data_IF_861407504962
#
_entry.id   IF_861407504962
#
_cell.length_a   1.000
_cell.length_b   1.000
_cell.length_c   1.000
_cell.angle_alpha   90.00
_cell.angle_beta   90.00
_cell.angle_gamma   90.00
#
_symmetry.space_group_name_H-M   'P 1'
#
loop_
_entity.id
_entity.type
_entity.pdbx_description
1 polymer ?
2 non-polymer ?
3 non-polymer ?
4 non-polymer ?
5 water ?
#
# COMPACT_ATOMS: atom_id res chain seq x y z
N UNK A 1 12.42 22.14 10.72
CA UNK A 1 12.13 20.78 10.20
C UNK A 1 12.08 20.81 8.67
N UNK A 2 11.66 21.93 8.08
CA UNK A 2 11.63 22.12 6.64
C UNK A 2 12.59 23.26 6.28
N UNK A 3 13.73 22.90 5.69
CA UNK A 3 14.73 23.84 5.24
C UNK A 3 14.27 24.53 3.97
N UNK A 4 15.05 25.52 3.52
CA UNK A 4 14.82 26.14 2.23
C UNK A 4 15.08 25.16 1.10
N UNK A 5 16.06 24.27 1.25
CA UNK A 5 16.28 23.25 0.24
C UNK A 5 15.07 22.32 0.13
N UNK A 6 14.51 21.91 1.28
CA UNK A 6 13.31 21.06 1.30
C UNK A 6 12.18 21.74 0.54
N UNK A 7 11.99 23.06 0.75
CA UNK A 7 10.92 23.78 0.08
C UNK A 7 11.09 23.81 -1.43
N UNK A 8 12.32 23.96 -1.93
CA UNK A 8 12.56 23.90 -3.35
C UNK A 8 12.00 22.58 -3.92
N UNK A 9 12.32 21.47 -3.25
CA UNK A 9 11.89 20.17 -3.75
C UNK A 9 10.38 20.06 -3.65
N UNK A 10 9.77 20.55 -2.59
CA UNK A 10 8.33 20.50 -2.43
C UNK A 10 7.68 21.33 -3.54
N UNK A 11 8.28 22.47 -3.91
CA UNK A 11 7.72 23.28 -4.99
C UNK A 11 7.76 22.50 -6.31
N UNK A 12 8.82 21.70 -6.53
CA UNK A 12 8.89 20.84 -7.69
C UNK A 12 7.75 19.81 -7.67
N UNK A 13 7.48 19.24 -6.49
CA UNK A 13 6.34 18.33 -6.31
C UNK A 13 5.01 18.99 -6.69
N UNK A 14 4.80 20.25 -6.26
CA UNK A 14 3.61 20.99 -6.67
C UNK A 14 3.52 21.14 -8.20
N UNK A 15 4.64 21.47 -8.84
CA UNK A 15 4.72 21.54 -10.30
C UNK A 15 4.28 20.22 -10.96
N UNK A 16 4.78 19.08 -10.42
CA UNK A 16 4.43 17.77 -10.92
C UNK A 16 2.94 17.46 -10.68
N UNK A 17 2.39 17.88 -9.54
CA UNK A 17 0.98 17.71 -9.28
C UNK A 17 0.15 18.51 -10.31
N UNK A 18 0.60 19.72 -10.64
CA UNK A 18 -0.12 20.56 -11.60
C UNK A 18 -0.03 19.91 -12.98
N UNK A 19 1.13 19.29 -13.31
CA UNK A 19 1.28 18.61 -14.58
C UNK A 19 0.27 17.48 -14.67
N UNK A 20 0.12 16.74 -13.57
CA UNK A 20 -0.91 15.70 -13.51
C UNK A 20 -2.29 16.29 -13.76
N UNK A 21 -2.66 17.34 -13.02
CA UNK A 21 -3.98 17.93 -13.18
C UNK A 21 -4.26 18.26 -14.63
N UNK A 22 -3.30 18.90 -15.25
CA UNK A 22 -3.47 19.43 -16.60
C UNK A 22 -3.55 18.29 -17.61
N UNK A 23 -3.08 17.08 -17.26
CA UNK A 23 -3.12 15.91 -18.11
C UNK A 23 -4.34 15.03 -17.81
N UNK A 24 -5.24 15.49 -16.92
CA UNK A 24 -6.46 14.76 -16.64
C UNK A 24 -6.32 13.78 -15.48
N UNK A 25 -5.17 13.83 -14.79
CA UNK A 25 -4.91 12.94 -13.66
C UNK A 25 -5.20 13.69 -12.35
N UNK A 26 -4.98 13.06 -11.20
CA UNK A 26 -5.13 13.75 -9.93
C UNK A 26 -3.84 14.49 -9.52
N UNK A 27 -3.95 15.61 -8.78
CA UNK A 27 -2.79 16.46 -8.49
C UNK A 27 -1.95 15.98 -7.29
N UNK A 28 -1.10 15.00 -7.59
CA UNK A 28 -0.12 14.45 -6.67
C UNK A 28 1.19 14.26 -7.42
N UNK A 29 2.26 14.81 -6.87
CA UNK A 29 3.60 14.72 -7.41
C UNK A 29 4.61 14.38 -6.33
N UNK A 30 5.70 13.73 -6.73
CA UNK A 30 6.68 13.22 -5.78
C UNK A 30 8.06 13.18 -6.43
N UNK A 31 9.12 13.44 -5.63
CA UNK A 31 10.50 13.42 -6.06
C UNK A 31 11.34 12.58 -5.09
N UNK A 32 12.19 11.73 -5.68
CA UNK A 32 13.21 10.97 -4.96
C UNK A 32 14.58 11.63 -5.13
N UNK A 33 15.21 11.96 -3.99
CA UNK A 33 16.51 12.66 -3.97
C UNK A 33 17.54 11.84 -3.21
N UNK A 34 18.73 11.73 -3.81
CA UNK A 34 19.88 11.02 -3.23
C UNK A 34 20.45 11.84 -2.08
N UNK A 35 21.17 11.19 -1.16
CA UNK A 35 21.68 11.90 0.01
C UNK A 35 22.68 12.97 -0.41
N UNK A 36 23.14 12.90 -1.67
CA UNK A 36 24.11 13.86 -2.20
C UNK A 36 23.40 14.98 -2.93
N UNK A 37 22.05 15.01 -2.87
CA UNK A 37 21.24 16.12 -3.33
C UNK A 37 20.78 16.00 -4.77
N UNK A 38 21.31 15.04 -5.54
CA UNK A 38 20.87 14.77 -6.90
C UNK A 38 19.45 14.18 -6.91
N UNK A 39 18.58 14.70 -7.77
CA UNK A 39 17.30 14.09 -8.06
C UNK A 39 17.56 12.78 -8.80
N UNK A 40 16.95 11.69 -8.33
CA UNK A 40 17.10 10.37 -8.93
C UNK A 40 15.90 10.04 -9.82
N UNK A 41 14.70 10.46 -9.41
CA UNK A 41 13.49 10.04 -10.08
C UNK A 41 12.36 10.96 -9.63
N UNK A 42 11.51 11.33 -10.58
CA UNK A 42 10.36 12.20 -10.33
C UNK A 42 9.12 11.54 -10.89
N UNK A 43 7.96 11.70 -10.27
CA UNK A 43 6.76 11.13 -10.87
C UNK A 43 5.49 11.86 -10.39
N UNK A 44 4.36 11.54 -10.99
CA UNK A 44 3.09 12.11 -10.60
C UNK A 44 2.02 11.05 -10.77
N UNK A 45 0.83 11.36 -10.30
CA UNK A 45 -0.32 10.48 -10.37
C UNK A 45 -0.64 10.15 -11.85
N UNK A 46 -1.00 8.90 -12.09
CA UNK A 46 -1.34 8.43 -13.44
C UNK A 46 -2.59 7.56 -13.42
N UNK A 47 -3.60 7.96 -12.68
CA UNK A 47 -4.71 7.06 -12.39
C UNK A 47 -5.72 7.03 -13.53
N UNK A 48 -5.63 7.94 -14.50
CA UNK A 48 -6.79 8.19 -15.36
C UNK A 48 -7.05 6.96 -16.23
N UNK A 49 -6.01 6.16 -16.46
CA UNK A 49 -6.08 4.99 -17.31
C UNK A 49 -6.82 3.83 -16.63
N UNK A 50 -7.35 4.00 -15.39
CA UNK A 50 -8.20 2.98 -14.78
C UNK A 50 -7.60 2.29 -13.56
N UNK A 51 -6.32 2.59 -13.22
CA UNK A 51 -5.68 2.03 -12.03
C UNK A 51 -5.50 3.05 -10.91
N UNK A 52 -6.39 2.95 -9.92
CA UNK A 52 -6.42 3.86 -8.79
C UNK A 52 -5.15 3.73 -7.94
N UNK A 53 -4.32 2.68 -8.13
CA UNK A 53 -3.09 2.56 -7.34
C UNK A 53 -1.91 3.25 -8.03
N UNK A 54 -2.13 3.97 -9.15
CA UNK A 54 -1.01 4.63 -9.83
C UNK A 54 -0.56 5.91 -9.15
N UNK A 55 -0.06 5.76 -7.91
CA UNK A 55 0.45 6.85 -7.14
C UNK A 55 1.94 7.01 -7.34
N UNK A 56 2.44 8.25 -7.32
CA UNK A 56 3.86 8.44 -7.61
C UNK A 56 4.78 7.92 -6.51
N UNK A 57 4.37 8.01 -5.24
CA UNK A 57 5.22 7.53 -4.17
C UNK A 57 5.45 6.02 -4.31
N UNK A 58 4.41 5.28 -4.74
CA UNK A 58 4.53 3.86 -4.97
C UNK A 58 5.50 3.55 -6.10
N UNK A 59 5.36 4.30 -7.22
CA UNK A 59 6.28 4.15 -8.34
C UNK A 59 7.74 4.42 -7.88
N UNK A 60 7.90 5.37 -6.96
CA UNK A 60 9.21 5.69 -6.41
C UNK A 60 9.73 4.50 -5.61
N UNK A 61 8.88 3.89 -4.78
CA UNK A 61 9.34 2.77 -3.97
C UNK A 61 9.86 1.64 -4.86
N UNK A 62 9.10 1.31 -5.91
CA UNK A 62 9.51 0.26 -6.82
C UNK A 62 10.74 0.64 -7.62
N UNK A 63 10.83 1.89 -8.02
CA UNK A 63 12.00 2.33 -8.78
C UNK A 63 13.24 2.18 -7.90
N UNK A 64 13.12 2.63 -6.63
CA UNK A 64 14.22 2.59 -5.71
C UNK A 64 14.69 1.16 -5.51
N UNK A 65 13.74 0.24 -5.33
CA UNK A 65 14.11 -1.14 -5.08
C UNK A 65 14.85 -1.74 -6.28
N UNK A 66 14.49 -1.31 -7.50
CA UNK A 66 15.05 -1.87 -8.73
C UNK A 66 16.45 -1.27 -8.95
N UNK A 67 16.63 0.02 -8.64
CA UNK A 67 17.79 0.79 -9.14
C UNK A 67 18.83 1.16 -8.09
N UNK A 68 18.51 1.06 -6.79
CA UNK A 68 19.37 1.55 -5.73
C UNK A 68 19.68 0.40 -4.76
N UNK A 69 20.90 0.40 -4.21
CA UNK A 69 21.27 -0.50 -3.13
C UNK A 69 20.47 -0.13 -1.88
N UNK A 70 20.30 -1.05 -0.91
CA UNK A 70 19.71 -0.73 0.37
C UNK A 70 20.33 0.47 1.07
N UNK A 71 21.67 0.57 1.00
CA UNK A 71 22.31 1.67 1.69
C UNK A 71 21.92 2.99 1.03
N UNK A 72 21.89 3.03 -0.30
CA UNK A 72 21.51 4.28 -0.94
C UNK A 72 20.03 4.62 -0.69
N UNK A 73 19.17 3.60 -0.63
CA UNK A 73 17.76 3.83 -0.32
C UNK A 73 17.58 4.43 1.07
N UNK A 74 18.31 3.88 2.05
CA UNK A 74 18.16 4.31 3.42
C UNK A 74 18.50 5.78 3.54
N UNK A 75 19.39 6.27 2.67
CA UNK A 75 19.91 7.63 2.80
C UNK A 75 19.19 8.62 1.90
N UNK A 76 18.28 8.14 1.03
CA UNK A 76 17.52 8.98 0.12
C UNK A 76 16.37 9.66 0.85
N UNK A 77 15.88 10.77 0.27
CA UNK A 77 14.69 11.44 0.78
C UNK A 77 13.61 11.44 -0.30
N UNK A 78 12.34 11.27 0.13
CA UNK A 78 11.20 11.38 -0.75
C UNK A 78 10.41 12.62 -0.36
N UNK A 79 10.27 13.50 -1.35
CA UNK A 79 9.41 14.68 -1.23
C UNK A 79 8.09 14.37 -1.90
N UNK A 80 6.99 14.83 -1.32
CA UNK A 80 5.68 14.66 -1.95
C UNK A 80 4.78 15.88 -1.66
N UNK A 81 3.93 16.22 -2.65
CA UNK A 81 2.94 17.27 -2.49
C UNK A 81 1.89 16.89 -1.43
N UNK A 82 1.46 15.62 -1.43
CA UNK A 82 0.46 15.13 -0.49
C UNK A 82 0.99 13.93 0.29
N UNK A 83 0.83 13.98 1.61
CA UNK A 83 1.31 12.90 2.47
C UNK A 83 0.89 11.54 1.91
N UNK A 84 1.83 10.58 1.94
CA UNK A 84 1.63 9.23 1.48
C UNK A 84 0.32 8.67 2.07
N UNK A 85 -0.48 8.03 1.24
CA UNK A 85 -1.56 7.18 1.68
C UNK A 85 -0.95 5.91 2.28
N UNK A 86 -1.76 5.07 2.99
CA UNK A 86 -1.21 3.88 3.61
C UNK A 86 -0.52 2.94 2.65
N UNK A 87 -1.03 2.85 1.43
CA UNK A 87 -0.41 2.00 0.42
C UNK A 87 1.05 2.39 0.21
N UNK A 88 1.22 3.70 0.00
CA UNK A 88 2.52 4.28 -0.34
C UNK A 88 3.45 4.35 0.88
N UNK A 89 2.92 4.65 2.06
CA UNK A 89 3.73 4.71 3.27
C UNK A 89 4.30 3.32 3.55
N UNK A 90 3.44 2.29 3.43
CA UNK A 90 3.88 0.94 3.63
C UNK A 90 4.97 0.55 2.60
N UNK A 91 4.74 0.85 1.30
CA UNK A 91 5.70 0.45 0.30
C UNK A 91 7.08 1.12 0.59
N UNK A 92 7.05 2.37 1.03
CA UNK A 92 8.26 3.14 1.33
C UNK A 92 9.03 2.43 2.44
N UNK A 93 8.32 2.02 3.48
CA UNK A 93 8.97 1.29 4.57
C UNK A 93 9.45 -0.08 4.14
N UNK A 94 8.64 -0.81 3.36
CA UNK A 94 9.07 -2.14 2.91
C UNK A 94 10.41 -2.09 2.17
N UNK A 95 10.59 -1.08 1.28
CA UNK A 95 11.80 -1.02 0.48
C UNK A 95 12.93 -0.33 1.25
N UNK A 96 12.66 0.19 2.46
CA UNK A 96 13.68 0.80 3.29
C UNK A 96 14.18 2.15 2.80
N UNK A 97 13.30 2.99 2.27
CA UNK A 97 13.64 4.36 1.95
C UNK A 97 13.74 5.19 3.23
N UNK A 98 14.27 6.40 3.12
CA UNK A 98 14.59 7.20 4.30
C UNK A 98 13.52 8.24 4.62
N UNK A 99 13.94 9.48 4.78
CA UNK A 99 13.07 10.55 5.21
C UNK A 99 11.97 10.82 4.18
N UNK A 100 10.79 11.20 4.68
CA UNK A 100 9.70 11.74 3.88
C UNK A 100 9.45 13.18 4.31
N UNK A 101 9.28 14.06 3.31
CA UNK A 101 8.80 15.42 3.53
C UNK A 101 7.56 15.64 2.66
N UNK A 102 6.48 16.13 3.30
CA UNK A 102 5.26 16.38 2.54
C UNK A 102 4.83 17.84 2.67
N UNK A 103 4.19 18.35 1.60
CA UNK A 103 3.67 19.70 1.59
C UNK A 103 2.35 19.83 2.34
N UNK A 104 1.41 18.90 2.14
CA UNK A 104 0.11 18.91 2.81
C UNK A 104 -0.17 17.54 3.36
N UNK A 105 -0.75 17.51 4.56
CA UNK A 105 -1.11 16.27 5.21
C UNK A 105 -2.36 15.63 4.59
N UNK A 106 -2.51 14.33 4.80
CA UNK A 106 -3.71 13.65 4.35
C UNK A 106 -4.90 14.11 5.19
N UNK A 107 -4.68 14.51 6.45
CA UNK A 107 -5.77 15.07 7.26
C UNK A 107 -6.31 16.37 6.62
N UNK A 108 -5.39 17.22 6.17
CA UNK A 108 -5.75 18.47 5.51
C UNK A 108 -6.62 18.16 4.28
N UNK A 109 -6.13 17.26 3.40
CA UNK A 109 -6.90 16.90 2.22
C UNK A 109 -8.24 16.30 2.60
N UNK A 110 -8.27 15.41 3.61
CA UNK A 110 -9.55 14.79 3.99
C UNK A 110 -10.57 15.82 4.46
N UNK A 111 -10.08 16.87 5.12
CA UNK A 111 -10.97 17.92 5.63
C UNK A 111 -11.57 18.69 4.46
N UNK A 112 -10.71 19.01 3.50
CA UNK A 112 -11.16 19.76 2.32
C UNK A 112 -12.14 18.94 1.49
N UNK A 113 -11.86 17.64 1.30
CA UNK A 113 -12.77 16.75 0.60
C UNK A 113 -14.16 16.75 1.26
N UNK A 114 -14.20 16.70 2.58
CA UNK A 114 -15.47 16.69 3.29
C UNK A 114 -16.21 18.00 3.07
N UNK A 115 -15.51 19.13 3.05
CA UNK A 115 -16.13 20.43 2.77
C UNK A 115 -16.82 20.39 1.41
N UNK A 116 -16.18 19.75 0.42
CA UNK A 116 -16.69 19.69 -0.93
C UNK A 116 -17.74 18.59 -1.10
N UNK A 117 -18.04 17.86 -0.03
CA UNK A 117 -19.11 16.88 -0.07
C UNK A 117 -18.67 15.52 -0.64
N UNK A 118 -17.39 15.47 -1.09
CA UNK A 118 -16.94 14.53 -2.11
C UNK A 118 -16.99 13.11 -1.56
N UNK A 119 -16.95 12.11 -2.45
CA UNK A 119 -16.97 10.72 -2.03
C UNK A 119 -15.77 10.49 -1.11
N UNK A 120 -16.02 10.09 0.14
CA UNK A 120 -14.92 9.84 1.04
C UNK A 120 -14.11 8.67 0.50
N UNK A 121 -12.77 8.70 0.63
CA UNK A 121 -11.95 7.56 0.23
C UNK A 121 -12.21 6.30 1.07
N UNK A 122 -12.21 5.20 0.34
CA UNK A 122 -12.18 3.78 0.66
C UNK A 122 -10.98 3.42 1.53
N UNK A 123 -9.94 4.27 1.49
CA UNK A 123 -8.74 4.03 2.29
C UNK A 123 -8.62 5.14 3.34
N UNK A 124 -8.36 4.74 4.60
CA UNK A 124 -8.36 5.69 5.69
C UNK A 124 -7.14 6.61 5.57
N UNK A 125 -7.29 7.86 6.02
CA UNK A 125 -6.23 8.85 5.94
C UNK A 125 -5.28 8.73 7.13
N UNK A 126 -4.68 7.55 7.27
CA UNK A 126 -3.78 7.31 8.40
C UNK A 126 -2.51 8.12 8.22
N UNK A 127 -1.97 8.75 9.29
CA UNK A 127 -0.66 9.39 9.23
C UNK A 127 0.39 8.33 8.91
N UNK A 128 1.42 8.77 8.18
CA UNK A 128 2.52 7.88 7.81
C UNK A 128 2.99 7.04 9.00
N UNK A 129 3.20 7.66 10.16
CA UNK A 129 3.85 6.90 11.25
C UNK A 129 2.93 5.84 11.87
N UNK A 130 1.62 5.89 11.61
CA UNK A 130 0.72 4.81 12.05
C UNK A 130 0.99 3.55 11.23
N UNK A 131 1.34 3.76 9.96
CA UNK A 131 1.61 2.67 9.04
C UNK A 131 3.08 2.23 9.12
N UNK A 132 4.00 3.21 9.16
CA UNK A 132 5.44 3.00 9.05
C UNK A 132 6.10 3.64 10.26
N UNK A 133 6.12 2.98 11.43
CA UNK A 133 6.57 3.60 12.67
C UNK A 133 7.98 4.18 12.66
N UNK A 134 8.87 3.61 11.87
CA UNK A 134 10.29 3.95 11.93
C UNK A 134 10.69 5.09 10.98
N UNK A 135 9.78 5.56 10.12
CA UNK A 135 10.13 6.55 9.10
C UNK A 135 10.17 7.94 9.73
N UNK A 136 11.23 8.70 9.38
CA UNK A 136 11.34 10.09 9.75
C UNK A 136 10.49 10.92 8.79
N UNK A 137 9.52 11.64 9.35
CA UNK A 137 8.55 12.38 8.54
C UNK A 137 8.58 13.85 8.92
N UNK A 138 8.64 14.74 7.93
CA UNK A 138 8.45 16.16 8.18
C UNK A 138 7.35 16.70 7.28
N UNK A 139 6.70 17.76 7.79
CA UNK A 139 5.58 18.34 7.08
C UNK A 139 4.45 18.61 8.05
N UNK A 140 3.40 19.37 7.66
CA UNK A 140 3.29 19.98 6.34
C UNK A 140 4.07 21.28 6.23
N UNK A 141 4.07 21.86 5.04
CA UNK A 141 4.74 23.13 4.75
C UNK A 141 3.66 24.21 4.64
N UNK A 142 3.54 25.04 5.70
CA UNK A 142 2.48 26.05 5.80
C UNK A 142 2.52 26.99 4.60
N UNK A 143 3.70 27.25 4.02
CA UNK A 143 3.79 28.17 2.90
C UNK A 143 3.15 27.63 1.61
N UNK A 144 2.93 26.31 1.54
CA UNK A 144 2.32 25.73 0.35
C UNK A 144 0.88 25.29 0.59
N UNK A 145 0.29 25.52 1.77
CA UNK A 145 -1.08 25.10 2.07
C UNK A 145 -2.07 25.67 1.08
N UNK A 146 -2.05 27.00 0.85
CA UNK A 146 -3.06 27.62 -0.01
C UNK A 146 -2.90 27.10 -1.45
N UNK A 147 -1.68 27.03 -1.96
CA UNK A 147 -1.42 26.55 -3.31
C UNK A 147 -2.01 25.16 -3.49
N UNK A 148 -1.73 24.28 -2.53
CA UNK A 148 -2.24 22.92 -2.63
C UNK A 148 -3.75 22.87 -2.46
N UNK A 149 -4.35 23.69 -1.58
CA UNK A 149 -5.80 23.74 -1.48
C UNK A 149 -6.37 24.06 -2.87
N UNK A 150 -5.76 25.03 -3.57
CA UNK A 150 -6.29 25.43 -4.88
C UNK A 150 -6.16 24.33 -5.92
N UNK A 151 -5.07 23.58 -5.91
CA UNK A 151 -4.89 22.47 -6.83
C UNK A 151 -5.90 21.37 -6.57
N UNK A 152 -6.07 21.04 -5.28
CA UNK A 152 -7.06 20.06 -4.90
C UNK A 152 -8.46 20.53 -5.29
N UNK A 153 -8.78 21.81 -5.10
CA UNK A 153 -10.08 22.34 -5.47
C UNK A 153 -10.31 22.11 -6.97
N UNK A 154 -9.27 22.34 -7.75
CA UNK A 154 -9.45 22.19 -9.19
C UNK A 154 -9.92 20.78 -9.57
N UNK A 155 -9.42 19.75 -8.86
CA UNK A 155 -9.75 18.38 -9.19
C UNK A 155 -11.00 17.92 -8.45
N UNK A 156 -11.13 18.26 -7.15
CA UNK A 156 -12.09 17.63 -6.28
C UNK A 156 -13.18 18.58 -5.79
N UNK A 157 -13.05 19.89 -6.10
CA UNK A 157 -14.08 20.85 -5.73
C UNK A 157 -15.39 20.56 -6.47
N UNK A 158 -16.54 20.84 -5.83
CA UNK A 158 -17.85 20.65 -6.47
C UNK A 158 -18.86 21.74 -6.06
N UNK B 1 -17.79 -17.54 10.15
CA UNK B 1 -17.95 -16.92 8.80
C UNK B 1 -17.12 -17.65 7.74
N UNK B 2 -16.15 -18.51 8.16
CA UNK B 2 -15.43 -19.34 7.20
C UNK B 2 -16.14 -20.68 6.89
N UNK B 3 -16.62 -20.76 5.67
CA UNK B 3 -17.31 -21.93 5.18
C UNK B 3 -16.35 -23.03 4.73
N UNK B 4 -16.92 -24.21 4.42
CA UNK B 4 -16.15 -25.31 3.88
C UNK B 4 -15.49 -24.89 2.57
N UNK B 5 -16.23 -24.23 1.68
CA UNK B 5 -15.71 -23.80 0.39
C UNK B 5 -14.59 -22.78 0.60
N UNK B 6 -14.79 -21.85 1.53
CA UNK B 6 -13.76 -20.85 1.83
C UNK B 6 -12.49 -21.55 2.32
N UNK B 7 -12.62 -22.57 3.19
CA UNK B 7 -11.45 -23.22 3.75
C UNK B 7 -10.64 -23.92 2.65
N UNK B 8 -11.31 -24.53 1.67
CA UNK B 8 -10.62 -25.15 0.55
C UNK B 8 -9.75 -24.13 -0.18
N UNK B 9 -10.28 -22.92 -0.42
CA UNK B 9 -9.44 -21.93 -1.10
C UNK B 9 -8.28 -21.48 -0.20
N UNK B 10 -8.52 -21.37 1.10
CA UNK B 10 -7.43 -21.04 2.02
C UNK B 10 -6.34 -22.11 1.98
N UNK B 11 -6.72 -23.39 1.84
CA UNK B 11 -5.71 -24.44 1.75
C UNK B 11 -4.88 -24.26 0.49
N UNK B 12 -5.52 -23.82 -0.60
CA UNK B 12 -4.77 -23.52 -1.81
C UNK B 12 -3.73 -22.41 -1.54
N UNK B 13 -4.13 -21.37 -0.78
CA UNK B 13 -3.25 -20.27 -0.42
C UNK B 13 -2.04 -20.79 0.34
N UNK B 14 -2.26 -21.71 1.29
CA UNK B 14 -1.18 -22.30 2.07
C UNK B 14 -0.24 -23.04 1.14
N UNK B 15 -0.79 -23.77 0.16
CA UNK B 15 0.07 -24.46 -0.82
C UNK B 15 0.92 -23.49 -1.65
N UNK B 16 0.35 -22.34 -1.98
CA UNK B 16 1.10 -21.31 -2.68
C UNK B 16 2.18 -20.70 -1.80
N UNK B 17 1.90 -20.54 -0.50
CA UNK B 17 2.89 -20.05 0.45
C UNK B 17 4.06 -21.03 0.57
N UNK B 18 3.75 -22.33 0.53
CA UNK B 18 4.76 -23.37 0.59
C UNK B 18 5.60 -23.35 -0.67
N UNK B 19 4.98 -23.20 -1.85
CA UNK B 19 5.72 -23.02 -3.10
C UNK B 19 6.72 -21.86 -3.01
N UNK B 20 6.27 -20.74 -2.41
CA UNK B 20 7.10 -19.57 -2.29
C UNK B 20 8.28 -19.91 -1.40
N UNK B 21 8.03 -20.53 -0.22
CA UNK B 21 9.15 -20.83 0.67
C UNK B 21 10.18 -21.72 -0.03
N UNK B 22 9.68 -22.74 -0.72
CA UNK B 22 10.54 -23.73 -1.36
C UNK B 22 11.40 -23.09 -2.45
N UNK B 23 10.92 -21.98 -3.04
CA UNK B 23 11.61 -21.25 -4.08
C UNK B 23 12.51 -20.17 -3.50
N UNK B 24 12.62 -20.03 -2.18
CA UNK B 24 13.49 -19.01 -1.62
C UNK B 24 12.79 -17.70 -1.25
N UNK B 25 11.45 -17.66 -1.37
CA UNK B 25 10.67 -16.46 -1.14
C UNK B 25 10.04 -16.57 0.25
N UNK B 26 9.15 -15.64 0.60
CA UNK B 26 8.50 -15.65 1.91
C UNK B 26 7.13 -16.32 1.78
N UNK B 27 6.64 -17.02 2.85
CA UNK B 27 5.48 -17.91 2.78
C UNK B 27 4.15 -17.16 2.85
N UNK B 28 3.75 -16.59 1.71
CA UNK B 28 2.52 -15.83 1.53
C UNK B 28 1.96 -16.19 0.17
N UNK B 29 0.70 -16.65 0.15
CA UNK B 29 -0.02 -17.05 -1.06
C UNK B 29 -1.44 -16.50 -1.07
N UNK B 30 -1.97 -16.18 -2.28
CA UNK B 30 -3.26 -15.52 -2.38
C UNK B 30 -3.93 -15.91 -3.71
N UNK B 31 -5.28 -15.95 -3.69
CA UNK B 31 -6.12 -16.40 -4.80
C UNK B 31 -7.33 -15.47 -4.95
N UNK B 32 -7.59 -15.02 -6.20
CA UNK B 32 -8.75 -14.22 -6.56
C UNK B 32 -9.80 -15.13 -7.20
N UNK B 33 -11.00 -15.08 -6.61
CA UNK B 33 -12.09 -15.96 -7.04
C UNK B 33 -13.28 -15.10 -7.37
N UNK B 34 -13.88 -15.32 -8.55
CA UNK B 34 -15.05 -14.52 -8.87
C UNK B 34 -16.32 -15.07 -8.22
N UNK B 35 -17.42 -14.33 -8.37
CA UNK B 35 -18.65 -14.64 -7.68
C UNK B 35 -19.26 -15.94 -8.20
N UNK B 36 -18.83 -16.43 -9.38
CA UNK B 36 -19.28 -17.73 -9.89
C UNK B 36 -18.46 -18.85 -9.28
N UNK B 37 -17.39 -18.53 -8.54
CA UNK B 37 -16.58 -19.58 -7.92
C UNK B 37 -15.44 -20.04 -8.83
N UNK B 38 -15.13 -19.28 -9.87
CA UNK B 38 -13.99 -19.53 -10.73
C UNK B 38 -12.77 -18.76 -10.22
N UNK B 39 -11.66 -19.50 -10.07
CA UNK B 39 -10.37 -18.89 -9.75
C UNK B 39 -9.89 -18.10 -10.96
N UNK B 40 -9.66 -16.80 -10.76
CA UNK B 40 -9.24 -15.87 -11.81
C UNK B 40 -7.73 -15.68 -11.85
N UNK B 41 -7.05 -15.74 -10.69
CA UNK B 41 -5.66 -15.35 -10.56
C UNK B 41 -5.15 -15.93 -9.26
N UNK B 42 -3.95 -16.50 -9.31
CA UNK B 42 -3.26 -17.02 -8.13
C UNK B 42 -1.84 -16.45 -8.12
N UNK B 43 -1.29 -16.18 -6.93
CA UNK B 43 0.07 -15.68 -6.88
C UNK B 43 0.64 -15.95 -5.49
N UNK B 44 1.93 -15.71 -5.35
CA UNK B 44 2.63 -15.86 -4.08
C UNK B 44 3.73 -14.81 -4.03
N UNK B 45 4.34 -14.67 -2.87
CA UNK B 45 5.37 -13.69 -2.61
C UNK B 45 6.54 -13.93 -3.55
N UNK B 46 7.18 -12.83 -4.01
CA UNK B 46 8.31 -12.94 -4.92
C UNK B 46 9.40 -11.93 -4.56
N UNK B 47 9.69 -11.77 -3.27
CA UNK B 47 10.56 -10.70 -2.80
C UNK B 47 12.02 -11.04 -2.99
N UNK B 48 12.38 -12.26 -3.45
CA UNK B 48 13.76 -12.68 -3.24
C UNK B 48 14.68 -11.91 -4.18
N UNK B 49 14.15 -11.43 -5.30
CA UNK B 49 14.92 -10.60 -6.22
C UNK B 49 15.09 -9.14 -5.75
N UNK B 50 14.70 -8.78 -4.52
CA UNK B 50 15.13 -7.55 -3.90
C UNK B 50 14.03 -6.47 -3.82
N UNK B 51 12.80 -6.78 -4.29
CA UNK B 51 11.67 -5.88 -4.17
C UNK B 51 10.73 -6.43 -3.11
N UNK B 52 10.80 -5.80 -1.93
CA UNK B 52 10.05 -6.22 -0.76
C UNK B 52 8.56 -5.90 -0.94
N UNK B 53 8.18 -5.21 -2.03
CA UNK B 53 6.76 -4.92 -2.29
C UNK B 53 6.08 -6.03 -3.12
N UNK B 54 6.81 -7.10 -3.42
CA UNK B 54 6.34 -8.14 -4.33
C UNK B 54 5.41 -9.09 -3.60
N UNK B 55 4.29 -8.54 -3.11
CA UNK B 55 3.28 -9.28 -2.40
C UNK B 55 2.16 -9.71 -3.35
N UNK B 56 1.60 -10.91 -3.15
CA UNK B 56 0.59 -11.47 -4.07
C UNK B 56 -0.74 -10.70 -4.05
N UNK B 57 -1.12 -10.17 -2.88
CA UNK B 57 -2.37 -9.45 -2.83
C UNK B 57 -2.32 -8.18 -3.67
N UNK B 58 -1.14 -7.54 -3.72
CA UNK B 58 -0.95 -6.33 -4.49
C UNK B 58 -1.03 -6.70 -5.98
N UNK B 59 -0.37 -7.80 -6.36
CA UNK B 59 -0.46 -8.24 -7.75
C UNK B 59 -1.93 -8.46 -8.15
N UNK B 60 -2.71 -9.06 -7.25
CA UNK B 60 -4.12 -9.35 -7.49
C UNK B 60 -4.90 -8.05 -7.67
N UNK B 61 -4.62 -7.02 -6.87
CA UNK B 61 -5.30 -5.73 -6.96
C UNK B 61 -5.05 -5.12 -8.34
N UNK B 62 -3.80 -5.10 -8.80
CA UNK B 62 -3.49 -4.52 -10.09
C UNK B 62 -4.04 -5.37 -11.23
N UNK B 63 -4.01 -6.69 -11.07
CA UNK B 63 -4.56 -7.56 -12.10
C UNK B 63 -6.06 -7.32 -12.24
N UNK B 64 -6.77 -7.24 -11.11
CA UNK B 64 -8.20 -6.98 -11.07
C UNK B 64 -8.55 -5.63 -11.70
N UNK B 65 -7.76 -4.59 -11.43
CA UNK B 65 -8.00 -3.27 -12.00
C UNK B 65 -7.90 -3.34 -13.52
N UNK B 66 -6.98 -4.16 -14.04
CA UNK B 66 -6.73 -4.20 -15.47
C UNK B 66 -7.76 -5.08 -16.17
N UNK B 67 -8.25 -6.13 -15.53
CA UNK B 67 -9.04 -7.17 -16.23
C UNK B 67 -10.50 -7.25 -15.88
N UNK B 68 -10.96 -6.64 -14.78
CA UNK B 68 -12.31 -6.82 -14.31
C UNK B 68 -13.02 -5.48 -14.25
N UNK B 69 -14.31 -5.47 -14.59
CA UNK B 69 -15.10 -4.26 -14.39
C UNK B 69 -15.19 -3.97 -12.88
N UNK B 70 -15.46 -2.71 -12.47
CA UNK B 70 -15.74 -2.40 -11.07
C UNK B 70 -16.75 -3.33 -10.44
N UNK B 71 -17.82 -3.67 -11.17
CA UNK B 71 -18.86 -4.52 -10.60
C UNK B 71 -18.33 -5.94 -10.36
N UNK B 72 -17.52 -6.48 -11.27
CA UNK B 72 -16.96 -7.80 -11.08
C UNK B 72 -15.99 -7.78 -9.90
N UNK B 73 -15.20 -6.71 -9.80
CA UNK B 73 -14.28 -6.59 -8.67
C UNK B 73 -14.99 -6.62 -7.34
N UNK B 74 -16.06 -5.84 -7.21
CA UNK B 74 -16.81 -5.77 -5.95
C UNK B 74 -17.39 -7.12 -5.52
N UNK B 75 -17.64 -8.03 -6.47
CA UNK B 75 -18.32 -9.28 -6.12
C UNK B 75 -17.33 -10.45 -5.99
N UNK B 76 -16.05 -10.16 -6.28
CA UNK B 76 -14.97 -11.15 -6.20
C UNK B 76 -14.52 -11.29 -4.74
N UNK B 77 -13.86 -12.41 -4.45
CA UNK B 77 -13.28 -12.64 -3.13
C UNK B 77 -11.77 -12.82 -3.30
N UNK B 78 -11.01 -12.24 -2.36
CA UNK B 78 -9.58 -12.52 -2.28
C UNK B 78 -9.29 -13.35 -1.05
N UNK B 79 -8.73 -14.56 -1.27
CA UNK B 79 -8.30 -15.48 -0.23
C UNK B 79 -6.80 -15.25 -0.07
N UNK B 80 -6.36 -15.30 1.18
CA UNK B 80 -4.92 -15.18 1.44
C UNK B 80 -4.52 -15.99 2.66
N UNK B 81 -3.30 -16.50 2.62
CA UNK B 81 -2.75 -17.25 3.74
C UNK B 81 -2.52 -16.35 4.94
N UNK B 82 -2.10 -15.12 4.67
CA UNK B 82 -1.86 -14.17 5.74
C UNK B 82 -2.54 -12.84 5.43
N UNK B 83 -3.18 -12.28 6.45
CA UNK B 83 -3.94 -11.05 6.33
C UNK B 83 -3.11 -9.99 5.61
N UNK B 84 -3.72 -9.33 4.64
CA UNK B 84 -3.14 -8.21 3.94
C UNK B 84 -2.37 -7.27 4.87
N UNK B 85 -1.12 -6.98 4.51
CA UNK B 85 -0.43 -5.86 5.12
C UNK B 85 -1.06 -4.55 4.66
N UNK B 86 -0.78 -3.43 5.35
CA UNK B 86 -1.38 -2.16 4.97
C UNK B 86 -1.22 -1.77 3.49
N UNK B 87 -0.08 -2.12 2.89
CA UNK B 87 0.13 -1.79 1.49
C UNK B 87 -0.95 -2.46 0.62
N UNK B 88 -1.16 -3.74 0.87
CA UNK B 88 -2.06 -4.58 0.09
C UNK B 88 -3.53 -4.33 0.43
N UNK B 89 -3.83 -4.06 1.69
CA UNK B 89 -5.19 -3.71 2.07
C UNK B 89 -5.63 -2.40 1.41
N UNK B 90 -4.74 -1.41 1.38
CA UNK B 90 -5.04 -0.14 0.75
C UNK B 90 -5.22 -0.33 -0.75
N UNK B 91 -4.32 -1.10 -1.41
CA UNK B 91 -4.45 -1.32 -2.84
C UNK B 91 -5.79 -1.99 -3.18
N UNK B 92 -6.17 -2.97 -2.38
CA UNK B 92 -7.40 -3.73 -2.53
C UNK B 92 -8.59 -2.76 -2.52
N UNK B 93 -8.61 -1.87 -1.53
CA UNK B 93 -9.71 -0.91 -1.39
C UNK B 93 -9.67 0.16 -2.48
N UNK B 94 -8.48 0.60 -2.89
CA UNK B 94 -8.38 1.59 -3.96
C UNK B 94 -8.99 1.07 -5.26
N UNK B 95 -8.78 -0.21 -5.59
CA UNK B 95 -9.29 -0.74 -6.85
C UNK B 95 -10.72 -1.23 -6.70
N UNK B 96 -11.27 -1.24 -5.49
CA UNK B 96 -12.66 -1.61 -5.29
C UNK B 96 -12.94 -3.11 -5.27
N UNK B 97 -11.99 -3.92 -4.81
CA UNK B 97 -12.27 -5.35 -4.64
C UNK B 97 -13.15 -5.59 -3.44
N UNK B 98 -13.69 -6.79 -3.33
CA UNK B 98 -14.70 -7.10 -2.33
C UNK B 98 -14.14 -7.81 -1.10
N UNK B 99 -14.74 -8.95 -0.79
CA UNK B 99 -14.47 -9.70 0.42
C UNK B 99 -13.03 -10.15 0.48
N UNK B 100 -12.48 -10.18 1.70
CA UNK B 100 -11.21 -10.82 1.97
C UNK B 100 -11.47 -11.92 2.99
N UNK B 101 -10.83 -13.06 2.73
CA UNK B 101 -10.77 -14.15 3.70
C UNK B 101 -9.30 -14.50 3.92
N UNK B 102 -8.87 -14.52 5.18
CA UNK B 102 -7.49 -14.85 5.52
C UNK B 102 -7.39 -16.05 6.46
N UNK B 103 -6.29 -16.81 6.32
CA UNK B 103 -6.10 -17.99 7.13
C UNK B 103 -5.53 -17.61 8.50
N UNK B 104 -4.57 -16.67 8.51
CA UNK B 104 -3.97 -16.17 9.76
C UNK B 104 -4.02 -14.66 9.72
N UNK B 105 -4.27 -14.08 10.90
CA UNK B 105 -4.28 -12.66 11.06
C UNK B 105 -2.86 -12.10 11.17
N UNK B 106 -2.73 -10.79 10.97
CA UNK B 106 -1.49 -10.07 11.27
C UNK B 106 -1.22 -10.07 12.77
N UNK B 107 -2.29 -10.16 13.57
CA UNK B 107 -2.10 -10.23 15.03
C UNK B 107 -1.38 -11.54 15.39
N UNK B 108 -1.79 -12.65 14.77
CA UNK B 108 -1.12 -13.92 14.95
C UNK B 108 0.35 -13.79 14.58
N UNK B 109 0.63 -13.29 13.37
CA UNK B 109 1.98 -13.16 12.87
C UNK B 109 2.82 -12.31 13.82
N UNK B 110 2.31 -11.15 14.21
CA UNK B 110 3.14 -10.27 15.04
C UNK B 110 3.42 -10.88 16.40
N UNK B 111 2.42 -11.55 16.97
CA UNK B 111 2.56 -12.28 18.23
C UNK B 111 3.62 -13.38 18.14
N UNK B 112 3.63 -14.15 17.03
CA UNK B 112 4.64 -15.20 16.84
C UNK B 112 6.03 -14.60 16.70
N UNK B 113 6.18 -13.53 15.91
CA UNK B 113 7.48 -12.91 15.75
C UNK B 113 8.06 -12.53 17.12
N UNK B 114 7.24 -11.94 18.02
CA UNK B 114 7.77 -11.54 19.32
C UNK B 114 8.07 -12.78 20.19
N UNK B 115 7.30 -13.83 20.08
CA UNK B 115 7.58 -15.09 20.76
C UNK B 115 8.96 -15.59 20.34
N UNK B 116 9.28 -15.47 19.04
CA UNK B 116 10.53 -16.03 18.52
C UNK B 116 11.74 -15.10 18.67
N UNK B 117 11.53 -13.89 19.23
CA UNK B 117 12.62 -12.94 19.34
C UNK B 117 12.99 -12.34 18.00
N UNK B 118 12.09 -12.40 17.02
CA UNK B 118 12.36 -11.84 15.71
C UNK B 118 11.98 -10.35 15.69
N UNK B 119 12.65 -9.65 14.80
CA UNK B 119 12.38 -8.23 14.60
C UNK B 119 10.98 -8.01 14.04
N UNK B 120 10.34 -6.93 14.49
CA UNK B 120 9.03 -6.57 13.97
C UNK B 120 9.18 -6.18 12.50
N UNK B 121 8.16 -6.37 11.67
CA UNK B 121 8.17 -5.83 10.31
C UNK B 121 8.35 -4.32 10.31
N UNK B 122 8.83 -3.79 9.17
CA UNK B 122 9.02 -2.36 8.99
C UNK B 122 7.67 -1.64 8.90
N UNK B 123 6.59 -2.39 8.65
CA UNK B 123 5.26 -1.84 8.53
C UNK B 123 4.42 -2.41 9.66
N UNK B 124 3.69 -1.52 10.34
CA UNK B 124 2.84 -1.92 11.45
C UNK B 124 1.81 -2.95 10.97
N UNK B 125 1.50 -3.93 11.82
CA UNK B 125 0.55 -4.99 11.51
C UNK B 125 -0.90 -4.56 11.69
N UNK B 126 -1.30 -3.49 11.00
CA UNK B 126 -2.63 -2.95 11.12
C UNK B 126 -3.66 -3.93 10.55
N UNK B 127 -4.77 -4.21 11.25
CA UNK B 127 -5.84 -5.02 10.68
C UNK B 127 -6.38 -4.33 9.42
N UNK B 128 -6.84 -5.16 8.50
CA UNK B 128 -7.40 -4.65 7.25
C UNK B 128 -8.36 -3.47 7.51
N UNK B 129 -9.29 -3.60 8.45
CA UNK B 129 -10.34 -2.59 8.56
C UNK B 129 -9.84 -1.28 9.19
N UNK B 130 -8.63 -1.25 9.76
CA UNK B 130 -7.99 0.02 10.12
C UNK B 130 -7.64 0.81 8.86
N UNK B 131 -7.17 0.07 7.84
CA UNK B 131 -6.73 0.72 6.59
C UNK B 131 -7.88 0.95 5.62
N UNK B 132 -8.79 -0.04 5.55
CA UNK B 132 -9.86 -0.13 4.56
C UNK B 132 -11.14 -0.43 5.31
N UNK B 133 -11.78 0.60 5.89
CA UNK B 133 -12.90 0.37 6.82
C UNK B 133 -14.12 -0.29 6.22
N UNK B 134 -14.28 -0.21 4.90
CA UNK B 134 -15.46 -0.74 4.26
C UNK B 134 -15.38 -2.21 3.82
N UNK B 135 -14.20 -2.84 3.88
CA UNK B 135 -14.04 -4.18 3.31
C UNK B 135 -14.61 -5.22 4.27
N UNK B 136 -15.35 -6.18 3.74
CA UNK B 136 -15.79 -7.34 4.47
C UNK B 136 -14.65 -8.33 4.63
N UNK B 137 -14.29 -8.61 5.89
CA UNK B 137 -13.13 -9.42 6.21
C UNK B 137 -13.60 -10.62 7.05
N UNK B 138 -13.22 -11.84 6.62
CA UNK B 138 -13.43 -13.05 7.40
C UNK B 138 -12.09 -13.73 7.68
N UNK B 139 -12.03 -14.41 8.80
CA UNK B 139 -10.83 -15.10 9.21
C UNK B 139 -10.50 -14.74 10.65
N UNK B 140 -9.52 -15.39 11.30
CA UNK B 140 -8.70 -16.46 10.72
C UNK B 140 -9.33 -17.83 10.78
N UNK B 141 -8.67 -18.81 10.19
CA UNK B 141 -9.11 -20.20 10.13
C UNK B 141 -8.35 -21.03 11.16
N UNK B 142 -9.05 -21.48 12.21
CA UNK B 142 -8.44 -22.23 13.32
C UNK B 142 -7.73 -23.48 12.80
N UNK B 143 -8.27 -24.11 11.76
CA UNK B 143 -7.72 -25.36 11.24
C UNK B 143 -6.31 -25.19 10.66
N UNK B 144 -5.94 -23.96 10.28
CA UNK B 144 -4.69 -23.66 9.60
C UNK B 144 -3.68 -22.96 10.50
N UNK B 145 -4.02 -22.68 11.75
CA UNK B 145 -3.12 -21.98 12.63
C UNK B 145 -1.78 -22.71 12.85
N UNK B 146 -1.84 -24.00 13.10
CA UNK B 146 -0.64 -24.78 13.37
C UNK B 146 0.26 -24.79 12.14
N UNK B 147 -0.32 -25.05 10.96
CA UNK B 147 0.42 -25.09 9.71
C UNK B 147 1.14 -23.77 9.48
N UNK B 148 0.43 -22.65 9.65
CA UNK B 148 1.01 -21.36 9.35
C UNK B 148 2.03 -20.95 10.40
N UNK B 149 1.77 -21.27 11.67
CA UNK B 149 2.77 -21.08 12.68
C UNK B 149 4.06 -21.77 12.24
N UNK B 150 3.93 -23.02 11.76
CA UNK B 150 5.14 -23.77 11.43
C UNK B 150 5.85 -23.18 10.21
N UNK B 151 5.03 -22.75 9.23
CA UNK B 151 5.57 -22.18 8.01
C UNK B 151 6.23 -20.84 8.26
N UNK B 152 5.60 -19.94 9.07
CA UNK B 152 6.26 -18.69 9.41
C UNK B 152 7.53 -18.90 10.26
N UNK B 153 7.49 -19.87 11.17
CA UNK B 153 8.65 -20.15 12.02
C UNK B 153 9.84 -20.58 11.16
N UNK B 154 9.57 -21.39 10.13
CA UNK B 154 10.63 -21.82 9.22
C UNK B 154 11.34 -20.63 8.57
N UNK B 155 10.59 -19.61 8.12
CA UNK B 155 11.17 -18.47 7.46
C UNK B 155 11.75 -17.46 8.45
N UNK B 156 10.98 -17.12 9.49
CA UNK B 156 11.22 -15.93 10.29
C UNK B 156 11.69 -16.24 11.71
N UNK B 157 11.65 -17.49 12.12
CA UNK B 157 11.93 -17.85 13.49
C UNK B 157 13.33 -18.42 13.72
N UNK B 158 14.24 -18.34 12.78
CA UNK B 158 15.51 -19.04 12.97
C UNK B 158 16.59 -18.14 13.60
X LIG C 1 3.04 27.46 -7.01
X LIG C 1 2.02 26.99 -7.89
X LIG C 1 4.00 26.34 -6.66
X LIG C 1 4.34 25.60 -7.82
X LIG C 1 5.24 26.87 -5.99
X LIG C 1 6.40 26.64 -6.78
X LIG D 1 -7.91 11.34 -3.13
X LIG D 1 -7.27 10.62 -2.08
X LIG D 1 -8.47 10.37 -4.14
X LIG D 1 -7.45 10.03 -5.08
X LIG D 1 -9.71 10.87 -4.85
X LIG D 1 -10.82 10.00 -4.65
X LIG E 1 22.50 7.46 -10.34
X LIG E 1 23.85 7.05 -10.59
X LIG E 1 21.58 6.28 -10.11
X LIG E 1 20.30 6.56 -10.68
X LIG E 1 22.09 4.96 -10.65
X LIG E 1 21.07 3.96 -10.67
X LIG F 1 -0.57 6.45 -2.20
X LIG G 1 4.52 -26.65 6.49
X LIG G 1 5.44 -26.25 7.37
X LIG G 1 4.57 -26.53 5.22
X LIG G 1 3.34 -27.24 6.97
X LIG H 1 -1.92 -29.56 6.72
X LIG H 1 -0.74 -28.78 6.90
X LIG H 1 -2.63 -29.06 5.48
X LIG H 1 -1.76 -29.31 4.37
X LIG H 1 -3.00 -27.60 5.57
X LIG H 1 -3.88 -27.21 4.52
X LIG I 1 11.35 -9.72 10.28
X LIG I 1 11.18 -10.70 11.30
X LIG I 1 10.24 -9.80 9.27
X LIG I 1 9.16 -10.56 9.79
X LIG I 1 9.70 -8.45 8.88
X LIG I 1 8.86 -8.56 7.73
X LIG J 1 12.03 -24.42 12.21
X LIG J 1 12.62 -23.13 12.21
X LIG J 1 12.41 -25.21 13.44
X LIG J 1 12.77 -24.29 14.48
X LIG J 1 11.31 -26.15 13.93
X LIG J 1 11.57 -26.66 15.25
X LIG K 1 -12.25 -9.83 10.74
X LIG K 1 -12.21 -11.25 10.83
X LIG K 1 -12.82 -9.18 11.98
X LIG K 1 -11.88 -9.31 13.05
X LIG K 1 -13.18 -7.72 11.80
X LIG K 1 -13.66 -7.44 10.49
X LIG L 1 2.80 -20.53 19.81
X LIG L 1 3.64 -21.29 20.68
X LIG L 1 1.59 -19.98 20.54
X LIG L 1 1.52 -18.57 20.41
X LIG L 1 0.28 -20.60 20.07
X LIG L 1 -0.03 -20.22 18.72
X LIG M 1 -0.59 -23.09 17.10
X LIG M 1 -0.95 -24.26 16.89
X LIG M 1 0.58 -22.77 17.43
X LIG M 1 -1.65 -21.98 16.96
X LIG N 1 1.20 -6.84 1.49
#
# INVERSE_FOLDING_TARGET
AISDADLKYLRRCVDLAREALDDGDEPFGSVLVDHTGTTLFEDRNRVKDGDATAHPEFAIARWAARHLTPDRRARATVYTSGEHCPMCAAAHAWVGLGRIVYATSSAQLGGWLTEWGAQAPAVATLPINTVAPGVVVDGPAEELAETMHNLYRAKFGR
AISDADLKYLRRCVDLAREALDDGDEPFGSVLVDHTGTTLFEDRNRVKDGDATAHPEFAIARWAARHLTPDRRARATVYTSGEHCPMCAAAHAWVGLGRIVYATSSAQLGGWLTEWGAQAPAVATLPINTVAPGVVVDGPAEELAETMHNLYRAKFGR
GOL C1 O1 C2 O2 C3 O3
GOL C1 O1 C2 O2 C3 O3
GOL C1 O1 C2 O2 C3 O3
ZN ZN
ACT C O OXT CH3
GOL C1 O1 C2 O2 C3 O3
GOL C1 O1 C2 O2 C3 O3
GOL C1 O1 C2 O2 C3 O3
GOL C1 O1 C2 O2 C3 O3
GOL C1 O1 C2 O2 C3 O3
ACT C O OXT CH3
ZN ZN
#
